data_IF_279647908910
#
_entry.id   IF_279647908910
#
_cell.length_a   1.000
_cell.length_b   1.000
_cell.length_c   1.000
_cell.angle_alpha   90.00
_cell.angle_beta   90.00
_cell.angle_gamma   90.00
#
_symmetry.space_group_name_H-M   'P 1'
#
loop_
_entity.id
_entity.type
_entity.pdbx_description
1 polymer ?
#
# COMPACT_ATOMS: atom_id res chain seq x y z
N UNK A 1 12.90 65.50 47.72
CA UNK A 1 13.43 65.70 48.41
C UNK A 1 14.30 64.50 48.40
N UNK A 2 15.70 64.74 49.40
CA UNK A 2 16.93 63.81 49.41
C UNK A 2 16.69 62.80 50.89
N UNK A 3 17.43 61.94 50.70
CA UNK A 3 17.67 61.05 52.08
C UNK A 3 18.36 61.72 53.41
N UNK A 4 19.15 62.67 53.02
CA UNK A 4 19.31 63.64 53.59
C UNK A 4 18.27 64.75 54.21
N UNK A 5 17.51 65.59 53.25
CA UNK A 5 16.12 66.06 53.62
C UNK A 5 15.12 65.67 54.60
N UNK A 6 15.20 64.39 54.35
CA UNK A 6 14.41 63.90 55.36
C UNK A 6 14.80 63.00 56.59
N UNK A 7 15.78 62.92 56.42
CA UNK A 7 16.58 62.43 58.14
C UNK A 7 16.43 63.56 58.85
N UNK A 8 17.02 65.27 57.80
CA UNK A 8 16.45 66.67 58.67
C UNK A 8 15.51 66.72 59.13
N UNK A 9 14.23 66.09 58.57
CA UNK A 9 12.92 66.14 59.20
C UNK A 9 12.77 65.72 60.10
N UNK A 10 13.19 64.28 60.04
CA UNK A 10 13.03 63.04 61.26
C UNK A 10 13.37 63.69 62.54
N UNK A 11 14.83 64.00 61.94
CA UNK A 11 15.39 64.74 63.69
C UNK A 11 14.05 66.11 63.89
N UNK A 12 13.76 66.76 63.03
CA UNK A 12 13.09 67.69 63.94
C UNK A 12 11.76 67.42 64.35
N UNK A 13 11.49 66.66 64.04
CA UNK A 13 10.26 66.45 64.68
C UNK A 13 9.92 64.71 65.28
N UNK A 14 11.02 63.96 65.17
CA UNK A 14 11.11 62.86 66.52
C UNK A 14 12.16 63.10 67.00
N UNK A 15 12.69 63.88 66.74
CA UNK A 15 14.46 64.04 67.64
C UNK A 15 14.96 62.59 67.50
N UNK A 16 14.88 62.08 66.71
CA UNK A 16 15.67 60.59 65.93
C UNK A 16 16.79 60.84 65.05
N UNK A 17 18.12 60.65 65.65
CA UNK A 17 19.20 61.34 64.67
C UNK A 17 19.18 60.15 63.32
N UNK A 18 19.75 59.96 62.23
CA UNK A 18 20.09 59.16 60.95
C UNK A 18 20.88 59.88 60.29
N UNK A 19 22.10 59.34 60.00
CA UNK A 19 23.46 59.50 59.29
C UNK A 19 23.34 58.77 58.22
N UNK A 20 23.44 59.51 56.83
CA UNK A 20 23.89 58.91 55.47
C UNK A 20 25.40 59.35 54.97
N UNK A 21 26.20 57.95 54.78
CA UNK A 21 27.56 58.22 54.79
C UNK A 21 27.91 57.63 53.29
N UNK A 22 28.91 58.04 52.72
CA UNK A 22 29.04 57.42 51.09
C UNK A 22 28.77 56.30 51.28
N UNK A 23 29.49 55.05 52.10
CA UNK A 23 29.72 53.87 52.49
C UNK A 23 28.08 53.21 52.47
N UNK A 24 27.00 54.08 52.56
CA UNK A 24 25.83 53.68 53.02
C UNK A 24 25.55 54.18 50.82
N UNK A 25 25.61 54.63 50.25
CA UNK A 25 25.65 55.15 48.54
C UNK A 25 26.04 53.62 47.53
N UNK A 26 27.31 53.60 48.15
CA UNK A 26 28.18 52.63 47.58
C UNK A 26 27.31 51.09 47.86
N UNK A 27 26.93 50.81 49.22
CA UNK A 27 26.26 49.73 49.40
C UNK A 27 24.64 49.91 48.77
N UNK A 28 23.89 50.93 47.96
CA UNK A 28 22.99 51.00 47.59
C UNK A 28 23.08 50.39 46.14
N UNK A 29 24.39 50.96 45.28
CA UNK A 29 24.28 50.72 43.67
C UNK A 29 25.14 49.09 43.98
N UNK A 30 25.81 48.20 45.13
CA UNK A 30 25.90 46.89 45.19
C UNK A 30 24.67 46.16 45.12
N UNK A 31 24.19 46.46 46.12
CA UNK A 31 22.58 45.84 46.61
C UNK A 31 22.09 45.80 45.17
N UNK A 32 22.00 47.12 44.37
CA UNK A 32 20.89 47.00 43.11
C UNK A 32 21.66 46.21 42.26
N UNK A 33 22.79 46.32 41.60
CA UNK A 33 23.05 45.30 40.75
C UNK A 33 22.90 43.86 41.27
N UNK A 34 22.89 43.51 41.99
CA UNK A 34 23.08 42.28 42.29
C UNK A 34 21.64 41.46 42.40
N UNK A 35 20.58 42.60 42.95
CA UNK A 35 18.87 42.10 43.17
C UNK A 35 18.80 42.26 41.51
N UNK A 36 19.26 43.14 40.81
CA UNK A 36 18.82 43.25 39.36
C UNK A 36 19.16 42.11 38.71
N UNK A 37 20.32 41.92 39.05
CA UNK A 37 21.27 40.13 38.16
C UNK A 37 20.46 38.66 38.55
N UNK A 38 19.73 39.13 39.97
CA UNK A 38 18.90 37.64 40.29
C UNK A 38 17.77 37.94 40.03
N UNK A 39 17.21 39.15 39.84
CA UNK A 39 15.73 39.29 39.58
C UNK A 39 15.88 39.00 37.83
N UNK A 40 16.02 39.38 37.16
CA UNK A 40 16.90 39.02 35.62
C UNK A 40 16.48 37.79 35.17
N UNK A 41 17.13 36.52 36.06
CA UNK A 41 17.54 35.65 35.92
C UNK A 41 16.12 34.25 36.44
N UNK A 42 15.21 35.38 37.44
CA UNK A 42 13.58 34.65 37.98
C UNK A 42 12.77 34.23 36.86
N UNK A 43 12.73 35.73 35.89
CA UNK A 43 12.11 35.66 34.86
C UNK A 43 12.09 34.12 34.55
N UNK A 44 11.07 33.68 34.33
CA UNK A 44 10.77 32.44 33.65
C UNK A 44 10.25 32.59 32.51
N UNK A 45 10.18 33.24 31.59
CA UNK A 45 9.35 33.59 30.39
C UNK A 45 9.71 32.87 29.02
N UNK A 46 10.35 32.34 28.84
CA UNK A 46 10.96 32.00 28.03
C UNK A 46 10.57 30.11 28.02
N UNK A 47 9.80 29.46 29.36
CA UNK A 47 9.27 28.32 28.99
C UNK A 47 7.69 28.22 29.04
N UNK A 48 7.17 30.00 29.36
CA UNK A 48 5.49 30.02 29.11
C UNK A 48 5.46 30.47 27.83
N UNK A 49 6.66 31.19 27.25
CA UNK A 49 6.67 31.18 25.55
C UNK A 49 6.60 30.27 24.96
N UNK A 50 7.22 29.14 25.36
CA UNK A 50 7.66 27.79 24.52
C UNK A 50 6.52 27.44 24.29
N UNK A 51 5.90 27.19 25.75
CA UNK A 51 4.40 26.46 25.94
C UNK A 51 3.84 26.96 24.74
N UNK A 52 3.36 28.18 24.72
CA UNK A 52 2.20 28.88 23.92
C UNK A 52 2.38 28.87 22.97
N UNK A 53 3.51 28.49 22.25
CA UNK A 53 3.90 28.59 20.72
C UNK A 53 3.36 27.04 20.41
N UNK A 54 4.17 26.12 20.98
CA UNK A 54 3.52 24.81 20.93
C UNK A 54 1.94 24.48 21.25
N UNK A 55 1.86 25.25 22.00
CA UNK A 55 -0.03 24.91 21.70
C UNK A 55 -0.77 25.75 20.12
N UNK A 56 -0.10 26.57 20.07
CA UNK A 56 -0.72 27.61 18.53
C UNK A 56 -0.49 26.62 17.45
N UNK A 57 0.93 26.12 17.53
CA UNK A 57 1.67 25.11 16.29
C UNK A 57 0.33 23.90 16.39
N UNK A 58 -0.26 23.70 17.62
CA UNK A 58 -0.71 21.92 17.64
C UNK A 58 -2.30 22.71 17.11
N UNK A 59 -2.67 24.05 17.84
CA UNK A 59 -4.35 24.62 16.70
C UNK A 59 -4.38 24.39 15.22
N UNK A 60 -3.14 25.10 14.78
CA UNK A 60 -3.10 25.31 13.19
C UNK A 60 -3.08 23.50 12.85
N UNK A 61 -2.18 22.69 13.79
CA UNK A 61 -2.22 21.56 12.88
C UNK A 61 -3.28 20.53 12.88
N UNK A 62 -4.05 21.23 14.09
CA UNK A 62 -5.64 20.40 13.95
C UNK A 62 -6.63 21.13 13.02
N UNK A 63 -6.62 22.31 12.98
CA UNK A 63 -7.40 22.63 11.59
C UNK A 63 -7.32 22.49 10.43
N UNK A 64 -5.74 21.93 9.93
CA UNK A 64 -5.21 21.40 8.81
C UNK A 64 -5.81 19.93 8.79
N UNK A 65 -5.58 19.42 10.06
CA UNK A 65 -6.21 17.69 9.84
C UNK A 65 -7.49 17.67 9.78
N UNK A 66 -8.45 18.72 10.01
CA UNK A 66 -9.58 19.01 9.86
C UNK A 66 -10.33 19.18 8.58
N UNK A 67 -9.35 20.40 7.73
CA UNK A 67 -10.02 20.38 6.22
C UNK A 67 -9.60 19.13 5.39
N UNK A 68 -8.35 18.51 5.98
CA UNK A 68 -7.96 17.63 5.29
C UNK A 68 -9.05 16.22 5.39
N UNK A 69 -9.47 16.24 6.77
CA UNK A 69 -10.78 15.04 6.74
C UNK A 69 -12.05 15.61 5.70
N UNK A 70 -12.68 16.47 6.12
CA UNK A 70 -13.39 17.04 4.95
C UNK A 70 -13.57 17.26 3.87
N UNK A 71 -11.74 17.03 3.44
CA UNK A 71 -11.98 17.26 1.89
C UNK A 71 -11.73 15.70 1.13
N UNK A 72 -11.61 14.47 1.93
CA UNK A 72 -11.17 13.24 1.51
C UNK A 72 -12.75 12.51 1.80
N UNK A 73 -13.24 13.09 2.32
CA UNK A 73 -14.82 12.53 2.60
C UNK A 73 -15.85 12.20 1.28
N UNK A 74 -16.13 13.78 0.65
CA UNK A 74 -16.51 13.14 -0.68
C UNK A 74 -15.96 12.34 -2.09
N UNK A 75 -14.59 12.20 -1.85
CA UNK A 75 -13.59 11.67 -2.90
C UNK A 75 -13.38 9.82 -2.08
N UNK A 76 -14.11 9.89 -0.77
CA UNK A 76 -14.02 8.37 -0.51
C UNK A 76 -15.54 7.72 -1.15
N UNK A 77 -16.39 8.57 -0.79
CA UNK A 77 -17.63 8.54 -1.06
C UNK A 77 -17.78 7.79 -2.80
N UNK A 78 -17.07 9.04 -3.59
CA UNK A 78 -17.12 9.04 -5.24
C UNK A 78 -16.40 7.50 -5.41
N UNK A 79 -15.02 7.14 -4.94
CA UNK A 79 -14.18 6.14 -5.19
C UNK A 79 -15.41 4.57 -4.90
N UNK A 80 -15.81 4.80 -3.41
CA UNK A 80 -16.64 3.70 -3.13
C UNK A 80 -17.83 3.43 -4.54
N UNK A 81 -18.58 3.90 -5.41
CA UNK A 81 -19.66 4.25 -6.15
C UNK A 81 -19.07 3.66 -7.63
N UNK A 82 -17.64 4.13 -7.51
CA UNK A 82 -16.71 3.09 -8.84
C UNK A 82 -16.28 2.61 -8.94
N UNK A 83 -15.97 1.72 -8.02
CA UNK A 83 -16.02 0.28 -7.13
C UNK A 83 -16.86 -0.44 -7.40
N UNK A 84 -18.32 0.11 -6.48
CA UNK A 84 -19.37 -1.22 -7.08
C UNK A 84 -19.83 -0.51 -8.41
N UNK A 85 -19.82 -0.10 -9.08
CA UNK A 85 -20.05 0.01 -10.65
C UNK A 85 -18.82 -0.47 -11.66
N UNK A 86 -17.54 -0.61 -11.41
CA UNK A 86 -16.82 -1.81 -11.60
C UNK A 86 -16.90 -3.27 -11.97
N UNK A 87 -17.42 -3.32 -10.02
CA UNK A 87 -17.77 -5.43 -9.80
C UNK A 87 -19.02 -5.45 -10.53
N UNK A 88 -19.93 -4.63 -10.94
CA UNK A 88 -21.17 -5.15 -11.46
C UNK A 88 -21.16 -4.87 -12.70
N UNK A 89 -19.95 -4.41 -13.75
CA UNK A 89 -19.74 -4.65 -15.13
C UNK A 89 -19.20 -5.97 -15.12
N UNK A 90 -17.86 -5.75 -14.39
CA UNK A 90 -17.27 -7.44 -14.10
C UNK A 90 -17.92 -8.80 -14.27
N UNK A 91 -18.89 -8.54 -13.42
CA UNK A 91 -19.71 -10.13 -13.17
C UNK A 91 -20.65 -10.24 -14.07
N UNK A 92 -21.49 -9.37 -14.99
CA UNK A 92 -22.10 -9.07 -16.14
C UNK A 92 -21.10 -9.51 -17.05
N UNK A 93 -19.94 -9.26 -17.53
CA UNK A 93 -19.35 -9.46 -18.79
C UNK A 93 -18.17 -10.88 -19.04
N UNK A 94 -17.61 -11.38 -16.90
CA UNK A 94 -17.71 -12.55 -17.56
C UNK A 94 -18.54 -13.62 -17.34
N UNK A 95 -19.79 -13.67 -17.05
CA UNK A 95 -20.94 -14.75 -17.17
C UNK A 95 -21.46 -15.07 -18.78
N UNK A 96 -21.20 -13.60 -19.52
CA UNK A 96 -22.16 -13.77 -20.47
C UNK A 96 -20.69 -13.80 -21.36
N UNK A 97 -19.86 -14.19 -21.65
CA UNK A 97 -18.77 -14.40 -22.61
C UNK A 97 -18.06 -15.46 -22.02
N UNK A 98 -18.34 -16.45 -21.36
CA UNK A 98 -17.76 -17.98 -20.75
C UNK A 98 -19.27 -18.76 -20.94
N UNK A 99 -20.43 -18.40 -21.09
CA UNK A 99 -21.41 -19.27 -21.84
C UNK A 99 -21.46 -19.09 -23.06
N UNK A 100 -21.88 -18.31 -23.73
CA UNK A 100 -21.60 -18.40 -25.42
C UNK A 100 -20.23 -19.20 -26.24
N UNK A 101 -18.67 -19.28 -25.73
CA UNK A 101 -18.12 -20.01 -26.30
C UNK A 101 -17.85 -21.72 -25.44
N UNK A 102 -18.68 -22.02 -24.41
CA UNK A 102 -19.09 -23.11 -23.89
C UNK A 102 -20.18 -23.92 -24.87
N UNK A 103 -21.05 -23.24 -25.38
CA UNK A 103 -21.89 -23.49 -25.77
C UNK A 103 -21.63 -24.36 -27.76
N UNK A 104 -20.86 -23.13 -28.67
CA UNK A 104 -20.14 -23.27 -29.54
C UNK A 104 -18.78 -24.41 -29.75
N UNK A 105 -18.23 -24.73 -28.96
CA UNK A 105 -17.06 -25.47 -28.61
C UNK A 105 -17.64 -26.78 -28.50
N UNK A 106 -19.20 -27.19 -27.48
CA UNK A 106 -19.87 -28.48 -28.02
C UNK A 106 -20.46 -28.82 -29.04
N UNK A 107 -20.57 -27.88 -29.73
CA UNK A 107 -21.23 -27.73 -31.11
C UNK A 107 -20.02 -28.59 -32.43
N UNK A 108 -18.96 -27.86 -32.08
CA UNK A 108 -17.94 -28.04 -33.06
C UNK A 108 -17.23 -29.36 -32.30
N UNK A 109 -17.23 -29.82 -31.33
CA UNK A 109 -16.76 -30.82 -31.45
C UNK A 109 -17.60 -32.26 -31.12
N UNK A 110 -18.76 -31.86 -31.07
CA UNK A 110 -20.24 -33.09 -31.91
C UNK A 110 -19.68 -33.39 -33.30
N UNK A 111 -19.93 -32.11 -34.22
CA UNK A 111 -19.82 -31.81 -35.42
C UNK A 111 -18.13 -33.04 -35.99
N UNK A 112 -17.35 -32.95 -34.97
CA UNK A 112 -15.67 -33.46 -35.12
C UNK A 112 -15.73 -34.81 -35.00
N UNK A 113 -16.75 -35.43 -33.82
CA UNK A 113 -16.70 -36.57 -33.59
C UNK A 113 -17.80 -37.17 -35.06
N UNK A 114 -18.27 -37.11 -35.26
CA UNK A 114 -19.39 -37.23 -36.59
C UNK A 114 -18.42 -37.38 -37.89
N UNK A 115 -17.38 -36.45 -38.15
CA UNK A 115 -16.39 -36.62 -38.80
C UNK A 115 -15.60 -37.55 -38.83
N UNK A 116 -15.31 -37.85 -37.40
CA UNK A 116 -14.01 -38.50 -37.51
C UNK A 116 -14.46 -39.96 -37.62
N UNK A 117 -15.87 -40.30 -37.24
CA UNK A 117 -16.79 -41.54 -37.52
C UNK A 117 -17.02 -42.05 -39.02
N UNK A 118 -17.08 -41.12 -39.57
CA UNK A 118 -17.09 -40.76 -40.97
C UNK A 118 -15.84 -41.57 -41.77
N UNK A 119 -15.19 -40.73 -40.91
CA UNK A 119 -13.47 -40.97 -41.86
C UNK A 119 -13.61 -42.45 -41.47
N UNK A 120 -13.33 -43.31 -40.19
CA UNK A 120 -12.70 -44.44 -39.80
C UNK A 120 -13.67 -45.32 -40.73
N UNK A 121 -14.93 -44.82 -40.90
CA UNK A 121 -16.21 -46.16 -41.44
C UNK A 121 -15.50 -46.13 -42.71
N UNK A 122 -15.12 -45.19 -43.36
CA UNK A 122 -14.19 -45.26 -44.81
C UNK A 122 -13.49 -45.67 -45.28
N UNK A 123 -12.17 -45.69 -43.94
CA UNK A 123 -10.94 -46.02 -43.94
C UNK A 123 -11.24 -47.96 -43.61
N UNK A 124 -11.63 -47.85 -42.82
CA UNK A 124 -11.99 -49.51 -42.34
C UNK A 124 -12.26 -50.90 -43.80
N UNK A 125 -13.41 -49.66 -44.58
CA UNK A 125 -13.94 -50.57 -45.69
C UNK A 125 -12.66 -50.53 -47.04
N UNK A 126 -11.90 -49.23 -47.03
CA UNK A 126 -10.81 -49.70 -48.00
C UNK A 126 -9.33 -50.49 -47.53
N UNK A 127 -9.59 -50.76 -46.68
CA UNK A 127 -8.35 -51.83 -45.56
C UNK A 127 -8.62 -53.37 -45.52
N UNK A 128 -10.14 -53.43 -46.05
CA UNK A 128 -10.11 -54.78 -46.56
C UNK A 128 -10.07 -55.07 -47.65
N UNK A 129 -9.76 -53.91 -49.17
CA UNK A 129 -9.32 -54.64 -50.38
C UNK A 129 -7.88 -54.18 -50.37
N UNK A 130 -7.16 -53.35 -49.89
CA UNK A 130 -5.87 -52.92 -50.25
C UNK A 130 -4.83 -54.00 -49.58
N UNK A 131 -4.83 -54.54 -48.80
CA UNK A 131 -4.04 -55.93 -48.44
C UNK A 131 -4.03 -57.27 -49.18
N UNK A 132 -5.06 -57.08 -49.89
CA UNK A 132 -5.51 -57.82 -50.97
C UNK A 132 -5.52 -57.71 -52.24
N UNK A 133 -5.07 -56.52 -52.18
CA UNK A 133 -4.55 -55.69 -54.33
C UNK A 133 -3.38 -55.81 -53.95
N UNK A 134 -2.14 -55.12 -53.07
CA UNK A 134 -0.99 -55.27 -52.56
C UNK A 134 -0.33 -56.87 -52.71
N UNK A 135 -1.21 -57.72 -52.07
CA UNK A 135 -0.71 -59.06 -52.05
C UNK A 135 -0.45 -60.00 -53.25
N UNK A 136 -1.52 -59.34 -54.12
CA UNK A 136 -1.83 -59.84 -55.69
C UNK A 136 -0.60 -58.89 -56.51
N UNK A 137 -0.48 -57.51 -56.46
CA UNK A 137 0.16 -57.18 -57.20
C UNK A 137 2.09 -57.15 -56.85
N UNK A 138 2.53 -58.04 -55.86
CA UNK A 138 3.76 -58.14 -55.31
C UNK A 138 3.57 -59.77 -55.95
N UNK A 139 2.38 -60.49 -55.77
CA UNK A 139 2.67 -61.80 -56.52
C UNK A 139 2.61 -61.49 -58.59
N UNK A 140 2.41 -60.70 -58.88
CA UNK A 140 2.21 -60.45 -60.09
C UNK A 140 4.25 -59.97 -60.33
N UNK A 141 4.86 -59.42 -59.70
CA UNK A 141 5.69 -58.58 -59.90
C UNK A 141 6.80 -60.03 -59.77
N UNK A 142 6.46 -60.89 -58.72
CA UNK A 142 7.37 -61.99 -58.59
C UNK A 142 7.33 -62.99 -59.83
N UNK A 143 6.83 -62.75 -60.76
CA UNK A 143 6.61 -63.48 -62.40
C UNK A 143 7.24 -63.27 -63.12
N UNK A 144 8.27 -63.79 -63.28
CA UNK A 144 9.37 -63.63 -64.77
C UNK A 144 8.85 -64.20 -66.11
N UNK A 145 9.16 -63.75 -67.03
CA UNK A 145 9.52 -63.69 -68.30
C UNK A 145 9.17 -65.55 -68.52
N UNK A 146 10.23 -66.26 -68.39
CA UNK A 146 10.39 -67.89 -67.91
C UNK A 146 8.76 -68.29 -67.43
N UNK A 147 8.21 -67.69 -66.24
CA UNK A 147 6.97 -68.44 -66.11
C UNK A 147 6.04 -68.14 -67.28
N UNK A 148 5.68 -67.18 -67.64
CA UNK A 148 5.05 -66.66 -68.87
C UNK A 148 5.01 -68.16 -70.04
N UNK A 149 6.47 -67.84 -70.24
CA UNK A 149 6.48 -68.52 -72.14
C UNK A 149 6.15 -70.41 -71.21
N UNK A 150 6.04 -70.98 -70.24
CA UNK A 150 5.64 -71.94 -69.55
C UNK A 150 4.55 -71.92 -70.07
N UNK A 151 3.49 -71.42 -69.50
CA UNK A 151 1.93 -71.16 -70.12
C UNK A 151 2.05 -71.39 -71.46
N UNK A 152 2.63 -70.38 -72.27
CA UNK A 152 2.67 -70.19 -73.78
C UNK A 152 2.57 -71.47 -74.70
N UNK A 153 3.37 -72.31 -74.16
CA UNK A 153 3.70 -73.81 -74.98
C UNK A 153 2.71 -74.71 -75.02
N UNK A 154 1.73 -74.76 -73.99
CA UNK A 154 0.28 -75.69 -74.29
C UNK A 154 -0.44 -75.87 -75.31
N UNK A 155 -0.20 -76.35 -76.14
CA UNK A 155 -0.95 -76.97 -77.18
C UNK A 155 -2.65 -76.72 -76.78
N UNK A 156 -3.05 -77.89 -75.65
CA UNK A 156 -4.36 -77.95 -75.42
C UNK A 156 -4.12 -77.20 -73.89
N UNK A 157 -4.49 -76.40 -73.38
CA UNK A 157 -3.99 -75.79 -72.07
C UNK A 157 -5.00 -76.63 -71.51
N UNK A 158 -5.05 -77.31 -69.73
CA UNK A 158 -5.40 -76.93 -68.35
C UNK A 158 -7.00 -76.69 -68.49
N UNK A 159 -7.74 -77.17 -67.97
CA UNK A 159 -9.18 -76.09 -68.09
C UNK A 159 -8.61 -74.96 -66.95
N UNK A 160 -8.22 -74.74 -66.07
CA UNK A 160 -7.96 -74.21 -64.69
C UNK A 160 -7.16 -73.08 -65.50
N UNK A 161 -6.37 -73.76 -66.37
CA UNK A 161 -4.93 -72.62 -67.03
C UNK A 161 -6.27 -71.56 -68.17
N UNK A 162 -7.38 -72.97 -68.76
CA UNK A 162 -8.00 -71.76 -69.96
C UNK A 162 -9.06 -70.52 -68.97
N UNK A 163 -9.80 -70.97 -67.98
CA UNK A 163 -10.82 -69.61 -67.34
C UNK A 163 -9.59 -69.08 -66.28
N UNK A 164 -8.35 -69.32 -65.82
CA UNK A 164 -7.86 -68.01 -65.73
C UNK A 164 -7.44 -66.94 -67.04
N UNK A 165 -6.65 -67.62 -67.82
CA UNK A 165 -6.64 -66.88 -69.08
C UNK A 165 -8.00 -66.11 -69.54
N UNK A 166 -9.08 -66.58 -69.77
CA UNK A 166 -9.96 -66.09 -70.31
C UNK A 166 -10.51 -64.96 -69.37
N UNK A 167 -10.80 -64.87 -67.88
CA UNK A 167 -10.66 -63.79 -67.19
C UNK A 167 -9.85 -63.12 -67.04
N UNK A 168 -8.28 -63.10 -67.22
CA UNK A 168 -7.41 -62.04 -67.73
C UNK A 168 -7.86 -61.12 -69.13
N UNK A 169 -8.14 -62.09 -70.01
CA UNK A 169 -8.79 -61.38 -71.38
C UNK A 169 -9.79 -60.14 -71.17
N UNK A 170 -10.71 -60.91 -70.43
CA UNK A 170 -12.44 -60.17 -70.13
C UNK A 170 -11.82 -58.82 -69.48
N UNK A 171 -10.88 -58.90 -68.31
CA UNK A 171 -10.51 -57.23 -67.74
C UNK A 171 -9.09 -57.12 -69.17
N UNK A 172 -8.70 -57.34 -69.60
CA UNK A 172 -7.92 -56.65 -70.94
C UNK A 172 -9.04 -56.51 -72.04
N UNK A 173 -9.94 -56.47 -71.64
CA UNK A 173 -10.91 -56.33 -73.45
C UNK A 173 -10.98 -57.18 -74.28
N UNK A 174 -9.93 -57.97 -74.36
CA UNK A 174 -9.88 -59.24 -75.42
C UNK A 174 -11.03 -60.21 -75.04
N UNK A 175 -10.98 -60.64 -76.62
CA UNK A 175 -11.40 -62.33 -76.93
C UNK A 175 -11.35 -63.19 -76.04
N UNK A 176 -12.77 -63.45 -74.80
CA UNK A 176 -12.19 -64.73 -73.88
C UNK A 176 -11.91 -65.79 -74.68
N UNK A 177 -10.60 -66.41 -75.44
CA UNK A 177 -10.70 -67.17 -76.48
C UNK A 177 -9.27 -67.67 -76.26
N UNK A 178 -8.59 -69.07 -76.32
CA UNK A 178 -7.35 -69.63 -76.43
C UNK A 178 -6.31 -68.94 -77.17
N UNK A 179 -6.80 -68.45 -78.32
CA UNK A 179 -5.92 -67.25 -79.30
C UNK A 179 -5.92 -66.40 -78.89
N UNK A 180 -6.89 -65.77 -78.56
CA UNK A 180 -6.61 -64.17 -77.72
C UNK A 180 -5.71 -64.23 -76.73
N UNK A 181 -5.36 -65.02 -75.69
CA UNK A 181 -4.93 -65.31 -74.11
C UNK A 181 -3.54 -65.29 -75.00
N UNK A 182 -3.26 -66.71 -75.77
CA UNK A 182 -1.65 -66.75 -76.16
C UNK A 182 -0.93 -65.83 -76.80
N UNK A 183 -2.12 -64.94 -77.64
CA UNK A 183 -1.31 -63.62 -78.19
C UNK A 183 -0.82 -62.16 -77.13
N UNK A 184 -1.92 -62.24 -75.83
CA UNK A 184 -1.54 -61.70 -74.70
C UNK A 184 -1.07 -61.88 -74.03
N UNK A 185 -0.16 -62.95 -74.23
CA UNK A 185 0.92 -64.01 -73.40
C UNK A 185 2.19 -63.76 -73.96
N UNK A 186 1.96 -63.14 -75.30
CA UNK A 186 3.07 -62.97 -76.50
C UNK A 186 3.86 -61.65 -76.69
N UNK A 187 2.75 -60.62 -75.59
CA UNK A 187 3.45 -59.12 -75.40
C UNK A 187 4.45 -59.02 -74.25
N UNK A 188 5.58 -58.15 -74.68
CA UNK A 188 6.44 -58.43 -73.38
C UNK A 188 6.09 -57.27 -72.40
N UNK A 189 5.20 -56.32 -72.70
CA UNK A 189 4.43 -55.43 -71.82
C UNK A 189 3.76 -56.22 -70.97
N UNK A 190 3.11 -57.54 -71.39
CA UNK A 190 1.76 -58.38 -70.46
C UNK A 190 1.45 -58.06 -69.04
N UNK A 191 2.96 -57.87 -68.14
CA UNK A 191 3.18 -57.76 -66.56
C UNK A 191 2.69 -56.66 -66.40
N UNK A 192 3.22 -55.60 -67.30
CA UNK A 192 3.09 -53.86 -67.11
C UNK A 192 2.17 -53.48 -67.09
N UNK A 193 1.07 -54.14 -68.22
CA UNK A 193 0.00 -53.24 -68.34
C UNK A 193 -1.39 -54.45 -67.55
N UNK A 194 -0.80 -55.76 -66.38
CA UNK A 194 -1.35 -55.90 -65.53
C UNK A 194 -1.09 -54.96 -64.53
N UNK A 195 -0.04 -54.66 -63.67
CA UNK A 195 0.47 -53.85 -62.41
C UNK A 195 0.09 -52.33 -62.91
N UNK A 196 0.05 -51.69 -64.06
CA UNK A 196 -0.68 -50.23 -64.51
C UNK A 196 -1.44 -50.35 -64.63
N UNK A 197 -2.76 -51.41 -64.79
CA UNK A 197 -4.34 -51.13 -64.62
C UNK A 197 -5.04 -50.63 -64.05
N UNK A 198 -5.80 -49.51 -64.61
CA UNK A 198 -6.69 -48.64 -64.22
C UNK A 198 -7.44 -49.57 -62.97
N UNK A 199 -6.94 -49.43 -61.67
CA UNK A 199 -8.09 -50.45 -60.93
C UNK A 199 -9.12 -49.61 -59.93
N UNK A 200 -8.93 -48.35 -60.17
CA UNK A 200 -10.61 -47.07 -60.33
C UNK A 200 -11.70 -47.26 -60.87
N UNK A 201 -11.37 -47.36 -62.52
CA UNK A 201 -12.26 -47.23 -63.87
C UNK A 201 -12.43 -48.56 -64.53
N UNK A 202 -12.96 -49.66 -63.92
CA UNK A 202 -13.39 -50.61 -64.38
C UNK A 202 -14.85 -50.55 -64.82
N UNK A 203 -15.07 -50.61 -66.03
CA UNK A 203 -16.38 -50.61 -66.59
C UNK A 203 -17.80 -52.04 -65.96
N UNK A 204 -18.54 -51.40 -65.81
CA UNK A 204 -19.36 -52.62 -65.00
C UNK A 204 -19.79 -53.83 -65.42
N UNK A 205 -19.81 -53.71 -67.57
CA UNK A 205 -20.20 -54.84 -68.21
C UNK A 205 -19.09 -56.16 -67.88
N UNK A 206 -17.54 -55.44 -67.90
CA UNK A 206 -16.13 -56.30 -67.88
C UNK A 206 -16.53 -57.37 -66.08
N UNK A 207 -17.10 -56.73 -65.21
CA UNK A 207 -17.13 -57.48 -63.95
C UNK A 207 -18.33 -57.90 -64.17
N UNK A 208 -19.23 -57.94 -64.43
CA UNK A 208 -20.46 -58.81 -64.64
C UNK A 208 -19.66 -60.07 -65.45
N UNK A 209 -18.84 -59.85 -66.22
CA UNK A 209 -18.35 -61.40 -67.06
C UNK A 209 -17.47 -61.82 -65.98
N UNK A 210 -16.53 -61.28 -65.50
CA UNK A 210 -15.90 -61.81 -64.64
C UNK A 210 -16.66 -62.56 -63.10
N UNK A 211 -17.85 -62.32 -63.04
CA UNK A 211 -18.60 -63.06 -61.74
C UNK A 211 -18.46 -64.80 -62.04
N UNK A 212 -18.68 -64.78 -63.42
CA UNK A 212 -18.99 -65.97 -63.54
C UNK A 212 -18.18 -66.82 -63.47
N UNK A 213 -16.74 -66.39 -63.53
CA UNK A 213 -15.35 -66.84 -63.51
C UNK A 213 -15.35 -66.98 -61.66
N UNK A 214 -15.45 -65.93 -61.10
CA UNK A 214 -15.07 -65.69 -59.78
C UNK A 214 -15.93 -66.80 -59.06
N UNK A 215 -16.95 -67.06 -59.43
CA UNK A 215 -18.23 -67.84 -58.46
C UNK A 215 -17.73 -69.42 -59.06
N UNK A 216 -17.12 -69.66 -59.64
CA UNK A 216 -16.54 -71.14 -59.88
C UNK A 216 -16.38 -71.68 -58.21
N UNK A 217 -16.43 -72.74 -57.95
CA UNK A 217 -15.69 -73.23 -56.98
C UNK A 217 -14.48 -73.59 -57.23
N UNK A 218 -13.84 -73.86 -58.52
CA UNK A 218 -12.35 -74.42 -59.01
C UNK A 218 -11.46 -72.98 -58.95
N UNK A 219 -12.10 -71.76 -59.06
CA UNK A 219 -10.95 -70.21 -59.36
C UNK A 219 -10.80 -70.10 -57.74
N UNK A 220 -9.77 -70.98 -57.05
CA UNK A 220 -9.29 -70.39 -55.83
C UNK A 220 -7.85 -70.79 -56.47
N UNK A 221 -6.33 -69.72 -55.71
CA UNK A 221 -5.56 -69.77 -56.07
C UNK A 221 -4.77 -70.95 -55.27
N UNK A 222 -5.40 -71.55 -54.69
CA UNK A 222 -4.58 -72.90 -54.14
C UNK A 222 -4.85 -73.97 -54.86
N UNK A 223 -6.24 -74.09 -55.68
CA UNK A 223 -6.38 -75.34 -56.79
C UNK A 223 -5.60 -75.00 -57.89
N UNK A 224 -5.40 -73.68 -58.66
CA UNK A 224 -4.71 -73.06 -59.47
C UNK A 224 -3.31 -73.56 -59.30
N UNK A 225 -2.85 -72.86 -58.04
CA UNK A 225 -1.07 -73.73 -57.78
C UNK A 225 -0.96 -74.87 -58.07
N UNK A 226 -1.98 -75.92 -58.21
CA UNK A 226 -1.53 -77.50 -58.42
C UNK A 226 -1.32 -77.58 -59.93
N UNK A 227 -1.87 -76.53 -60.37
CA UNK A 227 -1.98 -76.65 -62.19
C UNK A 227 -0.73 -75.94 -62.63
N UNK A 228 -0.19 -74.51 -62.09
CA UNK A 228 0.92 -73.56 -62.49
C UNK A 228 0.68 -72.60 -61.41
N UNK A 229 2.34 -72.25 -61.10
CA UNK A 229 2.44 -71.15 -60.05
C UNK A 229 2.24 -69.80 -60.72
N UNK A 230 2.64 -69.89 -62.42
CA UNK A 230 2.00 -68.27 -62.56
C UNK A 230 0.71 -68.21 -62.55
N UNK A 231 -0.18 -69.22 -63.00
CA UNK A 231 -1.74 -68.76 -62.87
C UNK A 231 -2.14 -68.41 -61.64
N UNK A 232 -1.26 -68.88 -60.64
CA UNK A 232 -1.78 -68.41 -59.14
C UNK A 232 -1.55 -67.19 -58.92
N UNK A 233 -0.58 -66.48 -59.20
CA UNK A 233 -0.83 -64.82 -59.16
C UNK A 233 -1.73 -64.05 -59.60
N UNK A 234 -1.88 -64.58 -61.30
CA UNK A 234 -3.05 -64.26 -62.05
C UNK A 234 -4.05 -63.97 -61.54
N UNK A 235 -4.57 -65.49 -61.06
CA UNK A 235 -5.67 -65.80 -60.29
C UNK A 235 -6.23 -64.73 -59.34
N UNK A 236 -5.24 -64.86 -58.22
CA UNK A 236 -5.30 -64.06 -57.05
C UNK A 236 -5.27 -62.68 -57.36
N UNK A 237 -4.47 -62.01 -58.57
CA UNK A 237 -4.96 -60.38 -58.78
C UNK A 237 -6.20 -60.32 -59.19
N UNK A 238 -6.81 -61.32 -60.38
CA UNK A 238 -8.13 -61.05 -60.78
C UNK A 238 -9.43 -60.73 -59.99
N UNK A 239 -8.74 -62.35 -58.72
CA UNK A 239 -9.93 -61.95 -57.59
C UNK A 239 -9.82 -60.72 -56.44
N UNK A 240 -8.38 -60.14 -56.56
CA UNK A 240 -8.14 -58.97 -55.59
C UNK A 240 -9.02 -57.73 -56.18
N UNK A 241 -8.94 -57.62 -57.86
CA UNK A 241 -9.07 -56.51 -58.91
C UNK A 241 -10.92 -56.41 -58.68
N UNK A 242 -11.94 -57.61 -58.08
CA UNK A 242 -13.26 -57.93 -57.95
C UNK A 242 -13.31 -57.31 -56.85
N UNK A 243 -12.78 -57.26 -56.06
CA UNK A 243 -12.79 -56.89 -54.32
C UNK A 243 -12.54 -55.57 -54.12
N UNK A 244 -11.60 -55.41 -55.15
CA UNK A 244 -11.21 -53.67 -54.80
C UNK A 244 -12.25 -52.83 -55.66
N UNK A 245 -12.87 -53.23 -56.65
CA UNK A 245 -13.76 -52.58 -57.85
C UNK A 245 -15.37 -52.29 -56.82
N UNK A 246 -15.50 -53.57 -56.19
CA UNK A 246 -16.87 -53.23 -55.46
C UNK A 246 -16.63 -52.34 -54.08
N UNK A 247 -15.37 -52.55 -53.57
CA UNK A 247 -15.12 -51.99 -51.93
C UNK A 247 -15.17 -50.39 -52.53
N UNK A 248 -14.56 -50.29 -53.63
CA UNK A 248 -14.39 -48.61 -54.52
C UNK A 248 -15.84 -48.21 -54.42
N UNK A 249 -16.84 -48.91 -54.87
CA UNK A 249 -18.20 -48.36 -54.84
C UNK A 249 -18.54 -48.47 -53.90
N UNK A 250 -18.36 -48.99 -52.59
CA UNK A 250 -19.02 -49.05 -51.46
C UNK A 250 -18.29 -47.39 -50.87
N UNK A 251 -17.59 -47.90 -51.11
CA UNK A 251 -16.50 -45.92 -49.95
C UNK A 251 -16.76 -44.82 -51.05
N UNK A 252 -16.97 -45.01 -52.68
CA UNK A 252 -17.16 -43.78 -53.18
C UNK A 252 -18.47 -42.42 -52.65
N UNK A 253 -19.11 -43.28 -51.82
CA UNK A 253 -20.69 -42.24 -51.90
C UNK A 253 -20.25 -41.84 -49.85
N UNK A 254 -19.05 -42.68 -49.27
CA UNK A 254 -18.62 -42.34 -47.73
C UNK A 254 -17.54 -41.51 -48.14
N UNK A 255 -16.81 -41.12 -48.89
CA UNK A 255 -16.00 -40.32 -49.32
C UNK A 255 -16.24 -39.06 -49.80
N UNK A 256 -17.48 -38.68 -50.96
CA UNK A 256 -18.57 -37.76 -50.87
C UNK A 256 -18.74 -37.10 -49.34
N UNK A 257 -19.53 -38.02 -48.70
CA UNK A 257 -20.06 -37.62 -47.41
C UNK A 257 -19.04 -36.98 -46.60
N UNK A 258 -17.92 -37.72 -46.22
CA UNK A 258 -16.96 -36.77 -45.16
C UNK A 258 -16.20 -36.11 -45.98
N UNK A 259 -15.87 -35.90 -47.29
CA UNK A 259 -15.90 -34.41 -48.22
C UNK A 259 -16.74 -33.30 -47.71
N UNK A 260 -17.97 -33.28 -48.13
CA UNK A 260 -19.15 -32.41 -47.52
C UNK A 260 -19.34 -32.21 -45.91
N UNK A 261 -18.64 -33.37 -44.97
CA UNK A 261 -19.20 -32.96 -43.48
C UNK A 261 -17.31 -32.21 -43.36
N UNK A 262 -16.69 -32.80 -44.08
CA UNK A 262 -15.42 -32.18 -43.60
C UNK A 262 -15.29 -30.34 -43.73
N UNK A 263 -15.74 -30.18 -45.50
CA UNK A 263 -16.36 -28.44 -45.36
C UNK A 263 -16.79 -27.87 -44.28
N UNK A 264 -18.45 -28.36 -43.62
CA UNK A 264 -18.35 -27.89 -42.78
C UNK A 264 -18.18 -27.48 -41.79
N UNK A 265 -17.07 -29.31 -41.12
CA UNK A 265 -16.63 -29.09 -39.95
C UNK A 265 -15.21 -27.80 -40.13
N UNK A 266 -14.49 -27.27 -41.48
CA UNK A 266 -13.85 -26.59 -41.06
C UNK A 266 -14.36 -25.16 -41.36
N UNK A 267 -15.64 -25.07 -41.67
CA UNK A 267 -16.49 -23.88 -41.58
C UNK A 267 -16.98 -23.59 -40.35
N UNK A 268 -16.91 -24.91 -39.43
CA UNK A 268 -17.29 -24.63 -37.71
C UNK A 268 -16.13 -24.13 -37.14
N UNK A 269 -15.04 -25.05 -37.37
CA UNK A 269 -13.62 -24.53 -36.85
C UNK A 269 -13.25 -23.50 -36.87
N UNK A 270 -13.45 -22.85 -38.17
CA UNK A 270 -13.10 -21.05 -38.43
C UNK A 270 -13.86 -20.11 -37.52
N UNK A 271 -15.15 -20.42 -37.98
CA UNK A 271 -16.16 -19.64 -36.92
C UNK A 271 -15.73 -20.14 -35.23
N UNK A 272 -15.12 -21.45 -34.68
CA UNK A 272 -14.54 -21.20 -33.72
C UNK A 272 -13.53 -20.23 -33.50
N UNK A 273 -12.49 -20.91 -33.99
CA UNK A 273 -11.35 -19.78 -33.88
C UNK A 273 -11.60 -18.31 -33.73
N UNK A 274 -12.72 -17.80 -34.63
CA UNK A 274 -13.01 -16.46 -34.43
C UNK A 274 -13.40 -16.22 -33.22
N UNK A 275 -14.40 -17.04 -32.54
CA UNK A 275 -14.82 -17.08 -31.54
C UNK A 275 -13.71 -16.66 -30.32
N UNK A 276 -13.18 -17.95 -29.92
CA UNK A 276 -11.88 -18.04 -29.27
C UNK A 276 -11.16 -16.87 -29.01
N UNK A 277 -10.67 -16.58 -30.34
CA UNK A 277 -9.91 -15.12 -30.21
C UNK A 277 -10.37 -13.85 -29.63
N UNK A 278 -11.91 -13.92 -30.22
CA UNK A 278 -13.10 -12.82 -29.35
C UNK A 278 -12.92 -13.24 -27.86
N UNK A 279 -13.01 -14.33 -27.64
CA UNK A 279 -12.65 -14.60 -25.72
C UNK A 279 -11.52 -14.06 -25.18
N UNK A 280 -10.16 -14.30 -26.37
CA UNK A 280 -9.21 -14.18 -25.53
C UNK A 280 -9.09 -12.62 -25.46
N UNK A 281 -9.70 -11.97 -26.59
CA UNK A 281 -9.60 -10.67 -26.22
C UNK A 281 -10.45 -10.00 -25.19
N UNK A 282 -11.69 -10.74 -24.96
CA UNK A 282 -12.17 -10.35 -23.23
C UNK A 282 -11.99 -10.71 -22.09
N UNK A 283 -11.28 -12.05 -22.19
CA UNK A 283 -10.20 -12.36 -21.07
C UNK A 283 -9.50 -11.43 -20.52
N UNK A 284 -8.27 -10.54 -21.82
CA UNK A 284 -7.58 -9.68 -21.41
C UNK A 284 -8.25 -8.77 -21.17
N UNK A 285 -9.48 -8.13 -21.72
CA UNK A 285 -10.41 -7.12 -21.40
C UNK A 285 -10.31 -7.25 -19.59
N UNK A 286 -11.41 -8.11 -19.39
CA UNK A 286 -11.80 -8.75 -17.91
C UNK A 286 -10.50 -8.73 -17.27
N UNK A 287 -9.24 -9.38 -17.16
CA UNK A 287 -8.05 -9.28 -16.88
C UNK A 287 -7.39 -7.77 -16.21
N UNK A 288 -7.78 -7.16 -17.57
CA UNK A 288 -7.38 -5.74 -17.07
C UNK A 288 -8.29 -4.63 -16.21
N UNK A 289 -9.78 -5.07 -16.53
CA UNK A 289 -10.72 -4.58 -15.55
C UNK A 289 -10.48 -5.46 -13.92
N UNK A 290 -10.19 -6.41 -13.93
CA UNK A 290 -9.90 -6.85 -12.41
C UNK A 290 -8.51 -6.23 -12.11
N UNK A 291 -7.53 -6.20 -12.68
CA UNK A 291 -6.01 -5.16 -11.94
C UNK A 291 -6.72 -3.95 -12.01
N UNK A 292 -7.80 -3.13 -12.53
CA UNK A 292 -7.97 -1.71 -12.50
C UNK A 292 -9.03 -2.01 -10.64
N UNK A 293 -9.99 -2.91 -10.91
CA UNK A 293 -10.92 -3.07 -9.57
C UNK A 293 -9.97 -2.98 -8.47
N UNK A 294 -8.64 -4.24 -8.64
CA UNK A 294 -8.18 -3.99 -7.65
C UNK A 294 -7.55 -3.15 -6.93
N UNK A 295 -6.57 -2.40 -7.99
CA UNK A 295 -6.23 -1.26 -7.72
C UNK A 295 -6.89 0.05 -6.81
N UNK A 296 -8.22 -0.08 -7.56
CA UNK A 296 -9.18 0.92 -6.72
C UNK A 296 -10.04 0.45 -5.47
N UNK A 297 -9.34 -0.85 -5.38
CA UNK A 297 -10.04 -1.34 -3.68
C UNK A 297 -9.06 -1.11 -2.78
N UNK A 298 -7.89 -1.22 -2.91
CA UNK A 298 -6.79 -0.89 -2.34
C UNK A 298 -6.65 0.80 -2.14
N UNK A 299 -6.56 1.32 -2.98
CA UNK A 299 -7.01 3.17 -3.17
C UNK A 299 -7.68 3.25 -1.85
N UNK A 300 -8.73 2.81 -2.12
CA UNK A 300 -10.60 2.92 -1.37
C UNK A 300 -9.93 2.77 0.30
N UNK A 301 -9.28 0.88 0.16
CA UNK A 301 -8.91 0.69 1.37
C UNK A 301 -7.84 1.59 2.38
N UNK A 302 -7.14 2.50 1.17
CA UNK A 302 -5.63 3.08 2.44
C UNK A 302 -6.55 4.47 2.04
N UNK A 303 -7.45 5.01 1.53
CA UNK A 303 -8.21 6.40 1.92
C UNK A 303 -8.96 6.14 3.62
N UNK A 304 -9.50 5.06 3.49
CA UNK A 304 -10.76 5.09 4.33
C UNK A 304 -9.90 4.55 5.45
N UNK A 305 -8.45 3.90 5.91
CA UNK A 305 -7.75 3.93 6.80
C UNK A 305 -6.90 5.24 6.93
N UNK A 306 -6.96 6.06 6.29
CA UNK A 306 -6.16 7.28 6.29
C UNK A 306 -7.39 7.80 7.44
N UNK A 307 -8.31 8.17 6.76
CA UNK A 307 -9.48 9.09 7.02
C UNK A 307 -9.75 8.34 8.62
N UNK A 308 -9.68 7.16 8.89
CA UNK A 308 -9.75 6.68 10.23
C UNK A 308 -8.62 6.73 11.19
N UNK A 309 -7.63 7.06 10.78
CA UNK A 309 -6.02 7.76 11.75
C UNK A 309 -6.56 8.55 12.11
N UNK A 310 -6.87 9.81 10.90
CA UNK A 310 -7.02 11.73 10.91
C UNK A 310 -8.05 11.68 11.89
N UNK A 311 -9.09 10.82 11.71
CA UNK A 311 -10.10 11.18 12.80
C UNK A 311 -10.36 11.16 14.43
N UNK A 312 -9.18 9.67 14.43
CA UNK A 312 -9.36 9.15 15.95
C UNK A 312 -7.95 10.67 16.33
N UNK A 313 -7.08 10.92 15.69
CA UNK A 313 -5.65 11.94 15.78
C UNK A 313 -6.60 12.97 16.21
N UNK A 314 -7.44 13.90 15.66
CA UNK A 314 -8.59 14.30 15.38
C UNK A 314 -9.64 14.93 16.90
N UNK A 315 -10.01 13.94 17.28
CA UNK A 315 -10.43 13.30 18.31
C UNK A 315 -9.74 13.57 19.62
N UNK A 316 -8.62 12.83 19.84
CA UNK A 316 -7.58 13.24 21.04
C UNK A 316 -7.06 14.14 20.92
N UNK A 317 -6.52 15.26 19.61
CA UNK A 317 -6.00 16.83 19.86
C UNK A 317 -7.03 17.22 20.21
N UNK A 318 -8.47 17.38 19.74
CA UNK A 318 -9.58 18.23 20.05
C UNK A 318 -10.08 18.53 21.67
N UNK A 319 -9.57 16.78 21.75
CA UNK A 319 -9.74 16.72 23.91
C UNK A 319 -8.91 17.56 24.54
N UNK A 320 -7.35 17.13 23.95
CA UNK A 320 -6.14 17.98 24.67
C UNK A 320 -6.17 19.48 24.02
N UNK A 321 -6.71 19.83 23.16
CA UNK A 321 -6.66 21.69 22.86
C UNK A 321 -7.53 22.15 24.09
N UNK A 322 -8.74 21.27 23.80
CA UNK A 322 -10.19 21.56 24.81
C UNK A 322 -9.40 22.05 26.81
N UNK A 323 -8.61 20.91 26.60
CA UNK A 323 -8.49 21.21 28.30
C UNK A 323 -7.06 21.82 28.72
N UNK A 324 -6.82 22.31 27.48
CA UNK A 324 -5.43 23.43 27.44
C UNK A 324 -5.92 24.51 26.99
N UNK A 325 -7.43 25.22 26.75
CA UNK A 325 -7.56 26.77 26.08
C UNK A 325 -7.44 27.15 27.35
N UNK A 326 -8.26 27.20 28.75
CA UNK A 326 -7.91 27.85 29.47
C UNK A 326 -6.56 28.38 30.09
N UNK A 327 -5.40 27.62 29.70
CA UNK A 327 -4.44 27.19 30.00
C UNK A 327 -3.35 28.82 28.77
N UNK A 328 -4.10 28.25 27.66
CA UNK A 328 -3.67 29.08 26.83
C UNK A 328 -3.99 30.78 27.07
N UNK A 329 -4.85 31.13 27.79
CA UNK A 329 -5.49 32.76 27.71
C UNK A 329 -4.74 32.61 29.31
N UNK A 330 -4.33 31.79 30.02
CA UNK A 330 -3.35 31.98 31.46
C UNK A 330 -2.24 32.81 30.90
N UNK A 331 -1.88 31.74 29.88
CA UNK A 331 -0.19 31.73 29.17
C UNK A 331 0.16 33.30 28.86
N UNK A 332 -1.02 33.44 28.11
CA UNK A 332 -0.61 35.21 27.04
C UNK A 332 -1.17 35.85 28.20
N UNK A 333 -1.82 35.99 29.07
CA UNK A 333 -2.12 36.82 30.37
C UNK A 333 -0.64 36.77 30.91
N UNK A 334 0.24 35.62 31.19
CA UNK A 334 1.66 35.67 31.83
C UNK A 334 2.54 36.26 31.30
N UNK A 335 2.36 35.98 30.34
CA UNK A 335 3.56 36.80 29.41
C UNK A 335 3.23 37.63 28.75
N UNK A 336 1.88 38.63 28.75
CA UNK A 336 2.07 40.28 29.13
C UNK A 336 2.20 40.79 30.38
N UNK A 337 2.56 39.84 31.78
CA UNK A 337 2.37 40.40 32.67
C UNK A 337 4.16 40.26 32.78
N UNK A 338 4.74 39.54 32.14
CA UNK A 338 6.06 39.51 32.34
C UNK A 338 6.91 40.36 31.49
N UNK A 339 6.46 40.42 30.12
CA UNK A 339 6.82 41.83 29.47
C UNK A 339 6.33 43.02 30.56
N UNK A 340 5.23 43.58 30.88
CA UNK A 340 5.28 44.76 31.60
C UNK A 340 6.71 44.54 33.46
N UNK A 341 6.68 43.74 33.74
CA UNK A 341 7.63 43.50 34.88
C UNK A 341 8.94 43.85 34.42
N UNK A 342 9.78 43.23 33.20
CA UNK A 342 10.62 43.33 32.83
C UNK A 342 10.55 44.83 32.31
N UNK A 343 9.95 45.79 31.29
CA UNK A 343 10.08 46.63 31.55
C UNK A 343 10.12 47.73 32.65
N UNK A 344 9.77 47.27 33.22
CA UNK A 344 9.41 48.13 35.09
C UNK A 344 10.86 47.46 35.90
N UNK A 345 11.00 46.61 35.39
CA UNK A 345 12.18 46.14 36.75
C UNK A 345 13.40 46.88 36.73
N UNK A 346 13.77 47.86 36.10
CA UNK A 346 15.17 48.19 36.27
C UNK A 346 14.56 49.39 37.41
N UNK A 347 13.23 50.36 37.36
CA UNK A 347 12.69 51.45 38.08
C UNK A 347 12.41 50.71 39.39
N UNK A 348 11.66 49.73 39.24
CA UNK A 348 10.83 48.68 40.28
C UNK A 348 12.83 48.40 41.48
N UNK A 349 13.31 47.01 41.03
CA UNK A 349 14.74 47.36 41.67
C UNK A 349 15.28 48.14 42.19
N UNK A 350 15.25 49.51 41.65
CA UNK A 350 16.52 50.43 41.66
C UNK A 350 15.02 51.07 43.19
N UNK A 351 14.14 51.41 43.31
CA UNK A 351 13.49 52.40 44.28
C UNK A 351 13.50 50.53 45.76
N UNK A 352 13.69 49.41 45.04
CA UNK A 352 12.96 48.44 46.15
C UNK A 352 15.02 47.95 46.76
N UNK A 353 15.85 48.27 45.89
CA UNK A 353 16.93 48.74 46.68
C UNK A 353 17.54 49.83 47.25
N UNK A 354 16.81 50.92 46.88
CA UNK A 354 16.90 51.98 48.01
C UNK A 354 15.99 51.93 49.54
N UNK A 355 15.01 51.59 49.44
CA UNK A 355 13.85 50.88 50.65
C UNK A 355 15.45 49.96 51.53
N UNK A 356 15.96 48.77 51.20
CA UNK A 356 17.09 48.35 51.98
C UNK A 356 17.55 48.96 52.19
N UNK A 357 18.19 49.97 51.49
CA UNK A 357 19.21 50.51 52.27
C UNK A 357 19.38 51.80 52.84
N UNK A 358 18.22 52.23 52.85
CA UNK A 358 17.82 53.68 53.97
C UNK A 358 16.35 53.37 55.00
N UNK A 359 15.78 52.49 54.43
CA UNK A 359 14.36 52.55 55.65
C UNK A 359 14.93 52.20 57.00
N UNK A 360 15.98 51.36 57.26
CA UNK A 360 15.58 50.88 58.55
C UNK A 360 15.94 51.69 59.86
N UNK A 361 16.05 53.14 59.93
CA UNK A 361 15.69 53.67 60.77
C UNK A 361 14.60 54.77 60.69
N UNK A 362 14.01 54.65 59.29
CA UNK A 362 12.18 55.32 59.19
C UNK A 362 11.24 54.78 59.93
N UNK A 363 10.25 55.37 60.17
CA UNK A 363 9.12 54.66 60.51
C UNK A 363 8.09 55.01 59.29
N UNK A 364 7.18 54.04 59.43
CA UNK A 364 6.00 53.68 58.38
C UNK A 364 5.41 54.47 57.22
N UNK A 365 5.20 55.97 58.45
CA UNK A 365 5.14 57.24 57.55
C UNK A 365 6.13 57.85 57.03
N UNK A 366 7.11 57.82 57.26
CA UNK A 366 8.37 58.24 56.53
C UNK A 366 8.95 57.59 55.38
N UNK A 367 8.69 56.46 55.58
CA UNK A 367 8.89 55.23 54.60
C UNK A 367 8.20 55.60 52.79
N UNK A 368 6.79 55.86 53.14
CA UNK A 368 5.53 56.15 52.06
C UNK A 368 6.36 57.29 51.73
N UNK A 369 6.26 58.45 52.76
CA UNK A 369 6.97 59.89 52.12
C UNK A 369 8.17 59.87 50.93
N UNK A 370 9.20 58.85 51.28
CA UNK A 370 10.33 58.45 50.66
C UNK A 370 10.09 57.32 49.43
N UNK A 371 8.92 56.97 49.50
CA UNK A 371 8.38 55.89 47.81
C UNK A 371 8.02 56.69 47.12
N UNK A 372 7.07 57.41 47.48
CA UNK A 372 6.19 59.09 46.95
C UNK A 372 7.43 59.57 46.30
N UNK A 373 8.09 60.01 46.74
CA UNK A 373 9.46 61.09 46.80
C UNK A 373 10.22 60.05 45.30
N UNK A 374 10.69 59.16 45.54
CA UNK A 374 11.47 58.32 44.31
C UNK A 374 10.83 58.14 42.80
N UNK A 375 9.06 57.53 43.49
CA UNK A 375 8.44 57.13 42.37
C UNK A 375 8.48 58.21 41.54
N UNK A 376 7.83 60.11 42.27
CA UNK A 376 7.96 60.77 41.39
C UNK A 376 8.85 61.18 40.90
N UNK A 377 10.94 61.17 41.06
CA UNK A 377 11.56 61.48 40.74
C UNK A 377 11.78 60.10 39.58
N UNK A 378 11.42 59.28 39.74
CA UNK A 378 11.83 58.04 38.55
C UNK A 378 11.14 58.38 37.47
N UNK A 379 9.69 58.89 37.41
CA UNK A 379 8.61 59.17 36.80
C UNK A 379 9.04 60.53 35.74
N UNK A 380 9.62 61.36 36.62
CA UNK A 380 10.32 62.70 36.12
C UNK A 380 11.93 62.80 35.20
N UNK A 381 12.44 61.66 35.63
CA UNK A 381 13.61 60.73 34.50
C UNK A 381 13.45 59.84 33.83
N UNK A 382 11.29 59.76 33.65
CA UNK A 382 11.60 59.03 32.66
C UNK A 382 11.86 57.12 32.97
N UNK A 383 11.96 56.94 33.98
CA UNK A 383 12.82 56.00 34.24
C UNK A 383 11.41 54.93 34.22
N UNK A 384 11.15 53.60 33.51
CA UNK A 384 9.84 53.04 33.66
C UNK A 384 9.79 52.38 34.91
N UNK A 385 8.73 52.57 35.74
CA UNK A 385 7.98 52.11 37.57
C UNK A 385 7.00 51.64 36.99
N UNK A 386 6.56 50.46 37.65
CA UNK A 386 5.02 50.39 38.13
C UNK A 386 3.72 51.13 38.96
N UNK A 387 3.00 51.64 38.97
CA UNK A 387 2.44 52.35 39.42
C UNK A 387 2.26 52.38 40.17
N UNK A 388 1.98 50.64 40.89
CA UNK A 388 1.78 50.37 42.41
C UNK A 388 2.72 49.41 42.63
N UNK A 389 3.95 50.30 42.97
CA UNK A 389 5.08 49.82 43.63
C UNK A 389 4.89 49.30 44.94
N UNK A 390 5.28 48.35 45.28
CA UNK A 390 5.12 47.41 46.60
C UNK A 390 6.50 46.57 46.97
N UNK A 391 7.18 47.39 48.47
CA UNK A 391 8.32 46.11 48.36
C UNK A 391 8.17 44.99 48.73
N UNK A 392 7.04 44.32 48.93
CA UNK A 392 7.03 43.02 49.50
C UNK A 392 6.86 42.58 48.09
N UNK A 393 6.14 42.98 46.77
CA UNK A 393 5.82 42.39 45.70
C UNK A 393 6.91 42.22 45.30
N UNK A 394 7.84 42.82 45.13
CA UNK A 394 9.11 43.06 44.97
C UNK A 394 10.41 41.92 45.16
N UNK A 395 10.45 42.53 46.73
CA UNK A 395 11.58 41.43 47.37
C UNK A 395 10.85 40.02 47.67
N UNK A 396 9.93 40.77 48.47
CA UNK A 396 8.47 39.35 49.53
C UNK A 396 8.64 37.47 48.45
N UNK A 397 9.26 37.08 48.98
CA UNK A 397 8.50 35.36 48.84
C UNK A 397 7.70 35.23 49.53
N UNK A 398 6.44 34.82 49.16
CA UNK A 398 5.31 34.58 49.35
C UNK A 398 5.20 33.38 50.45
N UNK A 399 6.26 32.51 50.09
CA UNK A 399 6.44 31.38 51.00
C UNK A 399 7.39 31.50 52.30
N UNK A 400 8.32 32.53 52.40
CA UNK A 400 9.39 32.85 53.16
C UNK A 400 8.74 33.80 54.31
N UNK A 401 7.54 34.80 53.40
CA UNK A 401 6.73 35.39 54.23
C UNK A 401 5.49 34.71 55.17
N UNK A 402 5.26 33.45 54.54
CA UNK A 402 4.55 32.94 55.33
C UNK A 402 4.88 31.61 56.44
N UNK A 403 5.95 31.79 56.34
CA UNK A 403 6.87 31.10 57.29
C UNK A 403 7.19 32.04 58.53
N UNK A 404 7.80 33.12 58.35
CA UNK A 404 8.01 34.24 59.31
C UNK A 404 6.44 34.36 60.23
N UNK A 405 5.32 34.05 59.37
CA UNK A 405 4.10 34.91 60.03
C UNK A 405 3.35 33.46 60.95
N UNK A 406 4.51 32.13 60.65
CA UNK A 406 4.53 31.16 61.26
C UNK A 406 4.90 30.76 62.68
N UNK A 407 6.62 31.27 62.19
CA UNK A 407 7.38 31.91 63.34
C UNK A 407 7.13 33.10 64.27
N UNK A 408 5.74 33.24 64.21
CA UNK A 408 5.72 34.69 65.13
C UNK A 408 5.46 35.92 64.71
N UNK A 409 5.81 35.93 63.39
CA UNK A 409 6.13 37.83 62.85
C UNK A 409 4.91 38.20 62.12
N UNK A 410 4.39 39.58 62.80
CA UNK A 410 3.09 40.02 62.76
C UNK A 410 2.65 40.25 61.02
N UNK A 411 1.21 39.97 60.70
CA UNK A 411 1.19 40.03 59.26
C UNK A 411 0.91 41.26 58.70
N UNK A 412 1.44 42.17 59.69
CA UNK A 412 1.10 43.94 58.87
C UNK A 412 2.27 44.21 58.04
N UNK A 413 1.74 44.68 57.08
CA UNK A 413 2.47 45.35 56.28
C UNK A 413 4.50 45.99 56.71
N UNK A 414 4.35 46.33 58.01
CA UNK A 414 5.60 47.17 58.95
C UNK A 414 6.33 46.16 58.98
N UNK A 415 5.75 44.79 59.93
CA UNK A 415 6.66 43.74 59.67
C UNK A 415 7.23 43.00 58.97
N UNK A 416 6.06 42.89 57.74
CA UNK A 416 6.77 42.02 56.74
C UNK A 416 7.84 42.78 56.15
N UNK A 417 7.90 44.46 56.14
CA UNK A 417 8.93 44.80 55.64
C UNK A 417 10.35 44.78 56.22
N UNK A 418 10.13 44.99 57.62
CA UNK A 418 10.84 44.97 58.44
C UNK A 418 11.78 43.36 58.25
N UNK A 419 10.89 41.90 57.44
CA UNK A 419 11.98 40.89 57.86
C UNK A 419 12.05 40.56 56.32
N UNK A 420 12.02 42.03 55.93
CA UNK A 420 12.10 41.72 53.83
C UNK A 420 13.82 42.96 54.07
N UNK A 421 13.76 43.58 54.92
CA UNK A 421 14.69 43.95 55.31
C UNK A 421 16.43 43.74 55.95
N UNK A 422 15.80 42.71 56.98
CA UNK A 422 16.66 41.64 57.54
C UNK A 422 17.00 41.06 56.75
N UNK A 423 16.54 40.51 55.97
CA UNK A 423 16.47 39.02 54.98
C UNK A 423 17.68 39.57 54.04
N UNK A 424 17.54 40.63 53.42
CA UNK A 424 17.81 40.76 52.21
C UNK A 424 18.77 42.31 52.68
N UNK A 425 19.26 42.95 53.64
CA UNK A 425 20.51 43.33 53.85
C UNK A 425 21.41 42.98 54.25
N UNK A 426 22.66 43.62 52.85
CA UNK A 426 23.79 42.59 53.27
C UNK A 426 24.80 43.16 54.79
N UNK A 427 23.78 43.92 55.51
CA UNK A 427 24.46 43.89 56.54
C UNK A 427 24.11 43.57 58.23
N UNK A 428 24.75 43.53 59.12
CA UNK A 428 23.82 42.69 60.70
C UNK A 428 22.90 43.62 61.19
N UNK A 429 21.63 44.40 60.48
CA UNK A 429 20.68 45.28 61.22
C UNK A 429 21.08 45.52 63.11
N UNK A 430 21.24 46.80 63.07
CA UNK A 430 20.76 46.54 64.45
C UNK A 430 19.27 46.95 64.63
N UNK A 431 18.66 45.87 65.74
CA UNK A 431 17.00 46.19 65.84
C UNK A 431 16.64 46.92 66.87
N UNK A 432 15.71 48.23 66.95
CA UNK A 432 15.40 48.68 67.50
C UNK A 432 14.11 47.85 68.50
N UNK A 433 14.02 47.15 69.39
CA UNK A 433 12.74 46.64 69.44
C UNK A 433 11.71 47.06 71.17
N UNK A 434 11.46 48.20 71.33
CA UNK A 434 10.79 48.23 72.44
C UNK A 434 9.89 47.23 72.66
N UNK A 435 9.15 46.17 71.89
CA UNK A 435 7.86 45.71 72.38
C UNK A 435 8.45 44.04 72.61
N UNK A 436 9.35 43.65 72.52
CA UNK A 436 9.77 42.36 72.22
C UNK A 436 9.73 41.85 71.54
N UNK A 437 8.68 41.90 70.49
CA UNK A 437 8.41 41.13 69.13
C UNK A 437 9.55 40.15 68.39
N UNK A 438 10.66 40.85 68.13
CA UNK A 438 11.57 40.59 67.78
C UNK A 438 12.44 38.80 68.30
N UNK A 439 11.93 39.08 69.49
CA UNK A 439 12.59 37.77 70.90
C UNK A 439 11.89 37.07 71.08
N UNK A 440 10.10 37.42 70.57
CA UNK A 440 9.49 36.37 70.27
C UNK A 440 9.18 35.22 69.18
N UNK A 441 10.16 35.65 68.13
CA UNK A 441 10.17 34.61 66.80
C UNK A 441 11.19 33.74 66.83
N UNK A 442 11.04 32.20 67.61
CA UNK A 442 11.51 31.38 67.52
C UNK A 442 12.73 31.40 66.35
N UNK A 443 13.72 30.91 66.63
CA UNK A 443 15.12 30.89 65.60
C UNK A 443 15.18 29.56 65.10
N UNK A 444 13.71 29.82 63.98
CA UNK A 444 13.30 28.34 63.56
C UNK A 444 14.30 27.99 61.97
N UNK A 445 15.26 29.70 61.61
CA UNK A 445 15.88 29.19 60.52
C UNK A 445 17.54 28.46 60.38
N UNK A 446 17.63 27.49 59.89
CA UNK A 446 18.75 27.19 59.84
C UNK A 446 19.77 27.47 59.28
N UNK A 447 20.04 28.76 59.37
CA UNK A 447 21.39 29.36 58.61
C UNK A 447 22.16 30.46 60.15
N UNK A 448 23.42 30.05 60.49
CA UNK A 448 24.08 30.42 61.10
C UNK A 448 23.84 32.08 61.31
N UNK A 449 23.00 32.33 62.33
CA UNK A 449 22.69 33.72 62.26
C UNK A 449 22.26 34.18 63.61
N UNK A 450 23.30 34.68 64.18
CA UNK A 450 23.54 34.95 65.24
C UNK A 450 22.36 35.78 65.82
N UNK A 451 20.93 35.72 66.33
CA UNK A 451 20.14 36.87 66.60
C UNK A 451 20.44 37.35 68.20
N UNK A 452 21.24 38.40 68.17
CA UNK A 452 21.76 38.81 69.84
C UNK A 452 20.80 39.93 69.71
N UNK A 453 19.66 39.85 70.39
CA UNK A 453 19.06 41.06 70.85
C UNK A 453 19.74 41.82 71.97
N UNK A 454 20.81 43.25 71.55
CA UNK A 454 21.03 44.17 72.56
C UNK A 454 19.81 44.72 73.45
N UNK A 455 19.37 44.57 74.19
CA UNK A 455 19.07 45.40 75.36
C UNK A 455 19.62 46.60 75.86
N UNK A 456 18.81 47.70 75.17
CA UNK A 456 19.24 49.18 75.58
C UNK A 456 18.62 49.21 76.99
N UNK A 457 19.32 49.09 77.87
CA UNK A 457 19.00 48.79 79.49
C UNK A 457 19.80 48.41 80.68
N UNK A 458 20.79 48.03 80.08
CA UNK A 458 22.23 47.99 81.48
C UNK A 458 23.35 48.78 80.75
N UNK A 459 23.71 49.99 80.94
CA UNK A 459 25.28 49.86 80.70
C UNK A 459 26.20 50.77 82.15
N UNK A 460 25.96 50.03 82.93
CA UNK A 460 27.39 50.16 83.62
C UNK A 460 29.14 50.35 83.26
N UNK A 461 29.23 51.38 83.79
CA UNK A 461 30.23 52.63 83.31
C UNK A 461 31.25 51.58 82.91
N UNK A 462 31.96 51.76 81.81
CA UNK A 462 33.29 51.56 82.09
C UNK A 462 34.05 52.20 80.40
N UNK A 463 33.58 53.48 81.08
CA UNK A 463 34.81 54.40 80.40
C UNK A 463 35.92 54.60 81.19
N UNK A 464 37.00 53.91 81.30
CA UNK A 464 38.31 54.99 82.55
C UNK A 464 39.30 54.62 80.69
N UNK A 465 40.27 55.66 80.96
CA UNK A 465 40.85 55.27 79.97
C UNK A 465 42.49 55.20 80.27
N UNK A 466 43.31 54.56 79.26
CA UNK A 466 44.56 54.89 79.30
C UNK A 466 45.52 54.05 78.67
N UNK A 467 46.66 53.96 77.84
CA UNK A 467 47.40 54.92 78.10
C UNK A 467 47.29 55.51 76.51
#
# INVERSE_FOLDING_TARGET
MSVTEMADRYYAELRRRYYTTPTSYLELINLYLSMLGEKRKQLARDRVKNGLSKLLETNVLVDKMKLDLSALEPVLVEKSVDVEALMEKLAVDQENVRRVVQEDEAIAKVKAEETQAIADDAQRDLDEALPALEAANKALDSLDKADISEIRVFTKPPDLVMTVMEAISILLNAKPDWAAAKQLLGDSNFLKKLLEYDKENIKPQILLKLQKYINNPDFVPEKVEKVSRACKSMCMWVRAMDLYSRVVKEVEPKRQKLNAAQVRLDATMATLRDKQKKLKQVEDQIQALQDQYERSLEEKESLARTMALTQARLTRAGKLTAALGDEQVRWEESIRNFEDEISNIIGNVFIAAACVAYYGAFTALYRQLLIDCWIKKCQNLEIPISPDFSLINILGDPYEIRQWNTDGLPRDYVSTENGILVTRGRRWPLMIDPQDQVISVPDSSNTDTFFFPVLLGQVPALFTPFP
#
